data_IF_040236185783
#
_entry.id   IF_040236185783
#
_cell.length_a   1.000
_cell.length_b   1.000
_cell.length_c   1.000
_cell.angle_alpha   90.00
_cell.angle_beta   90.00
_cell.angle_gamma   90.00
#
_symmetry.space_group_name_H-M   'P 1'
#
loop_
_entity.id
_entity.type
_entity.pdbx_description
1 polymer ?
#
# COMPACT_ATOMS: atom_id res chain seq x y z
N UNK A 1 19.09 4.27 15.27
CA UNK A 1 18.81 2.45 15.32
C UNK A 1 17.81 2.48 16.41
N UNK A 2 17.01 0.92 16.23
CA UNK A 2 15.94 0.36 17.47
C UNK A 2 16.27 -1.02 17.72
N UNK A 3 16.48 -1.80 18.50
CA UNK A 3 16.89 -2.76 18.96
C UNK A 3 15.50 -3.49 19.96
N UNK A 4 15.28 -4.78 19.74
CA UNK A 4 14.26 -5.18 20.27
C UNK A 4 14.82 -6.59 20.42
N UNK A 5 14.76 -7.04 22.08
CA UNK A 5 14.79 -8.24 22.36
C UNK A 5 13.80 -9.20 23.09
N UNK A 6 13.42 -10.20 22.29
CA UNK A 6 12.38 -11.18 22.59
C UNK A 6 11.00 -10.42 22.48
N UNK A 7 11.10 -9.10 21.85
CA UNK A 7 9.65 -8.15 21.76
C UNK A 7 9.70 -7.21 22.29
N UNK A 8 10.10 -6.98 23.16
CA UNK A 8 10.87 -5.77 24.12
C UNK A 8 11.79 -5.00 23.60
N UNK A 9 11.53 -3.34 23.45
CA UNK A 9 12.27 -2.55 23.27
C UNK A 9 13.62 -2.37 23.94
N UNK A 10 14.64 -2.52 23.75
CA UNK A 10 15.51 -2.96 25.03
C UNK A 10 16.68 -1.49 24.68
N UNK A 11 16.51 -0.67 23.14
CA UNK A 11 17.02 0.25 23.81
C UNK A 11 17.28 1.00 22.07
N UNK A 12 17.55 2.03 22.37
CA UNK A 12 17.52 3.18 21.05
C UNK A 12 18.53 3.80 20.77
N UNK A 13 19.62 3.88 19.88
CA UNK A 13 20.79 4.30 19.76
C UNK A 13 20.77 5.67 18.59
N UNK A 14 21.61 6.64 18.53
CA UNK A 14 22.39 7.55 17.62
C UNK A 14 23.25 6.57 16.96
N UNK A 15 23.12 6.50 15.59
CA UNK A 15 24.35 5.95 14.59
C UNK A 15 25.42 7.21 15.20
N UNK A 16 26.58 6.38 16.04
CA UNK A 16 28.03 7.28 16.27
C UNK A 16 28.78 8.15 15.12
N UNK A 17 28.16 7.50 13.88
CA UNK A 17 29.36 7.55 12.67
C UNK A 17 28.13 8.48 11.84
N UNK A 18 28.55 9.83 11.59
CA UNK A 18 27.86 10.90 10.64
C UNK A 18 27.93 10.25 9.60
N UNK A 19 28.48 9.53 8.85
CA UNK A 19 28.53 9.34 6.96
C UNK A 19 28.01 7.87 7.70
N UNK A 20 26.97 7.82 6.38
CA UNK A 20 26.66 5.97 6.57
C UNK A 20 27.86 5.32 5.72
N UNK A 21 28.16 4.40 6.51
CA UNK A 21 29.56 3.48 5.56
C UNK A 21 28.57 2.68 4.14
N UNK A 22 29.91 3.09 3.12
CA UNK A 22 29.33 2.33 1.89
C UNK A 22 29.06 0.82 1.24
N UNK A 23 29.88 0.00 2.58
CA UNK A 23 29.85 -1.26 2.68
C UNK A 23 28.60 -2.16 3.33
N UNK A 24 27.73 -2.88 2.51
CA UNK A 24 26.07 -3.33 3.10
C UNK A 24 26.44 -4.81 3.86
N UNK A 25 27.80 -4.94 4.33
CA UNK A 25 27.41 -6.49 5.11
C UNK A 25 27.53 -6.54 6.34
N UNK A 26 26.51 -7.46 6.93
CA UNK A 26 26.69 -7.69 8.29
C UNK A 26 27.65 -8.82 8.65
N UNK A 27 27.92 -8.53 9.84
CA UNK A 27 29.50 -9.36 10.50
C UNK A 27 29.05 -9.67 11.49
N UNK A 28 28.68 -11.12 12.32
CA UNK A 28 28.66 -12.30 12.93
C UNK A 28 30.28 -11.96 13.86
N UNK A 29 30.12 -11.61 14.95
CA UNK A 29 31.17 -11.96 15.90
C UNK A 29 31.00 -12.56 17.14
N UNK A 30 32.31 -13.94 17.45
CA UNK A 30 32.11 -14.18 19.06
C UNK A 30 33.22 -14.07 19.55
N UNK A 31 32.79 -13.84 20.66
CA UNK A 31 33.73 -13.35 21.69
C UNK A 31 33.73 -14.15 22.79
N UNK A 32 33.27 -15.72 22.60
CA UNK A 32 33.78 -16.35 23.75
C UNK A 32 34.46 -17.47 23.63
N UNK A 33 35.09 -18.01 24.69
CA UNK A 33 35.46 -18.57 25.39
C UNK A 33 35.91 -19.81 24.92
N UNK A 34 36.92 -20.52 24.96
CA UNK A 34 37.40 -22.12 23.71
C UNK A 34 36.13 -22.57 24.85
N UNK A 35 35.87 -23.88 23.67
CA UNK A 35 34.64 -24.49 24.04
C UNK A 35 33.29 -24.82 24.07
N UNK A 36 32.77 -22.81 24.29
CA UNK A 36 31.63 -22.39 23.94
C UNK A 36 30.91 -22.50 22.67
N UNK A 37 29.65 -23.34 22.68
CA UNK A 37 28.90 -22.93 21.06
C UNK A 37 27.94 -22.39 21.41
N UNK A 38 27.54 -21.50 20.34
CA UNK A 38 26.21 -20.92 19.86
C UNK A 38 25.76 -20.87 19.08
N UNK A 39 24.67 -21.04 18.81
CA UNK A 39 23.95 -21.10 17.77
C UNK A 39 22.95 -20.05 17.83
N UNK A 40 22.71 -19.77 15.91
CA UNK A 40 21.88 -18.49 15.72
C UNK A 40 21.13 -18.85 14.67
N UNK A 41 19.85 -18.96 14.19
CA UNK A 41 18.80 -19.34 13.81
C UNK A 41 17.90 -18.03 12.94
N UNK A 42 17.38 -18.30 11.70
CA UNK A 42 16.30 -17.49 11.46
C UNK A 42 16.81 -15.58 11.60
N UNK A 43 17.71 -15.66 10.96
CA UNK A 43 18.29 -14.42 10.36
C UNK A 43 17.55 -14.03 9.27
N UNK A 44 16.78 -13.14 9.28
CA UNK A 44 16.10 -12.62 7.90
C UNK A 44 16.60 -11.23 8.33
N UNK A 45 17.25 -10.72 6.51
CA UNK A 45 17.18 -9.29 6.30
C UNK A 45 16.71 -8.34 5.24
N UNK A 46 16.04 -7.49 5.41
CA UNK A 46 15.11 -6.61 4.41
C UNK A 46 15.15 -5.27 4.57
N UNK A 47 15.24 -4.36 3.08
CA UNK A 47 15.17 -3.14 3.16
C UNK A 47 14.84 -2.49 4.11
N UNK A 48 14.91 -1.34 4.71
CA UNK A 48 14.11 -0.87 5.16
C UNK A 48 12.98 0.50 4.55
N UNK A 49 12.48 0.04 4.19
CA UNK A 49 11.39 1.01 3.46
C UNK A 49 10.67 2.21 4.29
N UNK A 50 11.35 2.97 4.62
CA UNK A 50 10.38 4.28 5.16
C UNK A 50 9.46 5.29 4.44
N UNK A 51 9.89 5.02 3.18
CA UNK A 51 8.26 5.81 2.35
C UNK A 51 6.84 5.45 2.51
N UNK A 52 6.85 3.96 2.62
CA UNK A 52 5.64 3.29 3.05
C UNK A 52 5.23 3.70 4.24
N UNK A 53 6.17 4.15 5.61
CA UNK A 53 6.06 3.95 6.72
C UNK A 53 5.59 5.74 7.26
N UNK A 54 6.17 6.11 6.26
CA UNK A 54 6.04 7.93 6.08
C UNK A 54 4.51 8.30 5.55
N UNK A 55 3.85 7.58 4.54
CA UNK A 55 3.08 8.02 3.94
C UNK A 55 1.69 7.32 4.67
N UNK A 56 2.01 6.51 5.72
CA UNK A 56 1.09 5.66 6.67
C UNK A 56 1.08 6.35 7.64
N UNK A 57 1.85 7.20 8.21
CA UNK A 57 1.52 7.92 9.10
C UNK A 57 1.73 9.41 9.34
N UNK A 58 1.51 10.05 7.29
CA UNK A 58 1.47 10.70 7.36
C UNK A 58 -0.39 11.59 7.44
N UNK A 59 -0.40 13.02 7.53
CA UNK A 59 -1.62 13.56 8.02
C UNK A 59 -2.54 13.80 7.30
N UNK A 60 -3.82 13.22 6.86
CA UNK A 60 -4.21 12.89 5.88
C UNK A 60 -5.34 14.22 5.50
N UNK A 61 -5.01 14.93 6.39
CA UNK A 61 -6.18 16.22 6.63
C UNK A 61 -7.74 16.05 6.64
N UNK A 62 -8.44 16.37 5.94
CA UNK A 62 -10.13 15.98 6.03
C UNK A 62 -10.74 14.70 5.28
N UNK A 63 -10.83 13.51 6.41
CA UNK A 63 -11.43 12.17 5.62
C UNK A 63 -12.28 12.53 5.35
N UNK A 64 -13.28 13.47 5.08
CA UNK A 64 -14.42 13.69 4.21
C UNK A 64 -13.98 14.32 2.80
N UNK A 65 -12.62 14.44 2.33
CA UNK A 65 -12.66 14.97 1.10
C UNK A 65 -11.29 13.66 0.63
N UNK A 66 -11.20 13.66 -0.89
CA UNK A 66 -9.95 13.48 -1.26
C UNK A 66 -8.77 14.44 -0.75
N UNK A 67 -7.30 13.45 -0.67
CA UNK A 67 -6.51 14.34 -0.41
C UNK A 67 -5.41 13.82 -1.78
N UNK A 68 -4.71 14.86 -2.43
CA UNK A 68 -3.79 14.48 -3.31
C UNK A 68 -2.34 14.97 -2.78
N UNK A 69 -0.89 14.24 -2.58
CA UNK A 69 0.15 15.08 -2.52
C UNK A 69 1.17 14.43 -3.53
N UNK A 70 1.85 15.71 -4.42
CA UNK A 70 3.15 15.29 -5.17
C UNK A 70 4.27 14.81 -4.36
N UNK A 71 5.10 14.69 -5.15
CA UNK A 71 6.31 14.17 -5.56
C UNK A 71 7.34 15.68 -4.81
N UNK A 72 7.04 16.85 -4.78
CA UNK A 72 7.18 18.10 -4.26
C UNK A 72 6.42 18.13 -3.44
N UNK A 73 6.11 17.33 -2.65
CA UNK A 73 5.36 17.11 -1.48
C UNK A 73 4.29 18.61 -0.98
N UNK A 74 3.75 19.30 -2.19
CA UNK A 74 1.96 19.50 -2.40
C UNK A 74 1.24 18.84 -1.80
N UNK A 75 0.13 19.69 -0.83
CA UNK A 75 -0.76 18.94 -0.69
C UNK A 75 -1.86 19.98 -1.01
N UNK A 76 -3.07 19.12 -2.02
CA UNK A 76 -4.68 19.25 -2.37
C UNK A 76 -5.17 18.62 -1.64
N UNK A 77 -6.32 19.50 -0.94
CA UNK A 77 -7.38 18.30 -0.45
C UNK A 77 -8.95 19.00 -1.60
N UNK A 78 -9.55 18.20 -2.02
CA UNK A 78 -10.92 18.41 -2.45
C UNK A 78 -11.21 16.87 -3.29
N UNK A 79 -11.76 16.90 -4.24
CA UNK A 79 -11.88 15.19 -5.13
C UNK A 79 -11.18 15.01 -6.06
N UNK A 80 -11.25 13.39 -6.62
CA UNK A 80 -10.38 13.48 -7.90
C UNK A 80 -11.44 13.36 -8.33
N UNK A 81 -11.32 13.76 -10.13
CA UNK A 81 -12.41 13.76 -10.88
C UNK A 81 -12.25 12.57 -11.87
N UNK A 82 -11.34 11.98 -12.50
CA UNK A 82 -10.48 11.44 -13.02
C UNK A 82 -9.47 10.77 -13.19
N UNK A 83 -8.69 9.20 -13.63
CA UNK A 83 -7.50 8.65 -14.33
C UNK A 83 -7.58 8.52 -15.75
N UNK A 84 -6.92 9.35 -16.25
CA UNK A 84 -6.81 9.21 -17.80
C UNK A 84 -5.56 8.51 -18.59
N UNK A 85 -5.20 7.93 -19.38
CA UNK A 85 -3.95 7.52 -20.17
C UNK A 85 -3.94 9.09 -21.07
N UNK A 86 -2.67 9.72 -20.92
CA UNK A 86 -1.84 10.88 -21.40
C UNK A 86 -0.15 10.46 -22.38
N UNK A 87 -0.18 11.23 -22.71
CA UNK A 87 1.09 11.38 -23.61
C UNK A 87 2.59 10.49 -22.76
N UNK A 88 2.69 10.68 -21.06
CA UNK A 88 3.33 10.15 -20.87
C UNK A 88 3.16 9.02 -19.49
N UNK A 89 1.84 8.53 -19.74
CA UNK A 89 1.23 8.22 -18.54
C UNK A 89 0.22 7.94 -17.96
N UNK A 90 -0.34 7.83 -16.53
CA UNK A 90 -1.66 8.16 -16.45
C UNK A 90 -1.62 9.51 -16.46
N UNK A 91 -2.71 10.51 -16.24
CA UNK A 91 -3.05 11.88 -15.73
C UNK A 91 -4.47 12.24 -15.12
N UNK A 92 -3.94 12.23 -13.91
CA UNK A 92 -4.96 12.17 -12.83
C UNK A 92 -5.52 13.91 -12.96
N UNK A 93 -6.88 14.04 -12.67
CA UNK A 93 -7.68 15.50 -12.64
C UNK A 93 -8.34 15.21 -11.62
N UNK A 94 -7.69 16.52 -10.78
CA UNK A 94 -7.85 16.60 -9.24
C UNK A 94 -8.80 18.41 -8.97
N UNK A 95 -9.88 18.32 -8.51
CA UNK A 95 -10.17 19.93 -8.39
C UNK A 95 -10.11 19.64 -6.80
N UNK A 96 -9.25 20.71 -6.70
CA UNK A 96 -9.32 21.57 -4.69
C UNK A 96 -10.24 22.07 -4.48
N UNK A 97 -10.05 22.09 -3.52
CA UNK A 97 -11.52 23.04 -3.18
C UNK A 97 -10.95 24.80 -2.95
N UNK A 98 -9.40 24.95 -3.06
CA UNK A 98 -8.72 26.45 -3.00
C UNK A 98 -8.82 27.08 -4.67
N UNK A 99 -9.14 26.29 -5.93
CA UNK A 99 -9.15 26.80 -7.06
C UNK A 99 -10.02 26.13 -7.62
N UNK A 100 -10.93 27.30 -8.28
CA UNK A 100 -11.92 26.72 -9.68
C UNK A 100 -11.28 25.89 -10.34
N UNK A 101 -10.61 25.80 -11.17
CA UNK A 101 -9.63 24.89 -12.27
C UNK A 101 -9.23 23.80 -11.78
N UNK A 102 -9.28 22.81 -12.26
CA UNK A 102 -8.87 21.38 -11.80
C UNK A 102 -7.62 21.61 -11.99
N UNK A 103 -6.37 20.36 -11.53
CA UNK A 103 -5.17 20.19 -11.75
C UNK A 103 -5.24 18.91 -12.34
N UNK A 104 -3.97 19.02 -13.43
CA UNK A 104 -3.90 17.60 -13.96
C UNK A 104 -2.37 17.30 -13.73
N UNK A 105 -2.20 16.24 -13.24
CA UNK A 105 -1.09 15.28 -12.84
C UNK A 105 -0.81 14.23 -13.18
N UNK A 106 0.78 14.19 -13.99
CA UNK A 106 1.43 13.11 -14.19
C UNK A 106 1.09 12.02 -13.57
N UNK A 107 0.96 10.73 -13.42
CA UNK A 107 1.65 10.05 -12.68
C UNK A 107 2.92 9.96 -11.75
N UNK A 108 4.05 10.27 -12.33
CA UNK A 108 5.49 10.30 -12.05
C UNK A 108 5.70 11.94 -11.22
N UNK A 109 4.43 12.73 -11.24
CA UNK A 109 4.26 13.71 -10.20
C UNK A 109 3.62 13.40 -9.10
N UNK A 110 3.03 12.48 -9.27
CA UNK A 110 1.47 12.04 -8.06
C UNK A 110 3.04 11.17 -7.23
N UNK A 111 2.89 11.60 -5.91
CA UNK A 111 3.38 10.82 -4.78
C UNK A 111 2.13 10.11 -4.02
N UNK A 112 0.96 10.12 -3.95
CA UNK A 112 0.13 9.75 -3.16
C UNK A 112 -1.01 10.83 -3.19
N UNK A 113 -2.25 9.56 -3.22
CA UNK A 113 -3.78 10.05 -3.37
C UNK A 113 -4.26 9.13 -2.33
N UNK A 114 -4.93 9.52 -1.32
CA UNK A 114 -5.91 9.00 -0.39
C UNK A 114 -7.94 9.73 -0.92
N UNK A 115 -8.13 8.78 -0.70
CA UNK A 115 -9.77 9.02 -0.72
C UNK A 115 -10.37 9.31 0.39
N UNK A 116 -11.62 10.23 0.19
CA UNK A 116 -12.31 10.62 1.43
C UNK A 116 -13.13 8.85 1.85
N UNK A 117 -12.89 8.96 2.93
CA UNK A 117 -13.49 8.12 3.83
C UNK A 117 -14.50 8.18 4.33
N UNK A 118 -15.55 7.73 2.84
CA UNK A 118 -16.61 7.85 2.86
C UNK A 118 -17.53 6.87 4.11
N UNK A 119 -18.98 7.58 4.57
CA UNK A 119 -19.56 6.05 5.40
C UNK A 119 -19.74 4.83 4.73
N UNK A 120 -18.61 3.92 4.89
CA UNK A 120 -18.41 2.64 4.64
C UNK A 120 -19.49 2.64 3.12
N UNK A 121 -19.00 3.41 2.21
CA UNK A 121 -20.01 3.18 1.05
C UNK A 121 -19.98 1.86 0.39
N UNK A 122 -21.13 1.40 0.41
CA UNK A 122 -21.22 0.24 0.25
C UNK A 122 -20.59 0.38 -1.52
N UNK A 123 -19.50 -0.72 -1.54
CA UNK A 123 -18.63 -0.37 -2.77
C UNK A 123 -19.74 -0.58 -3.69
N UNK A 124 -19.28 -0.43 -5.02
CA UNK A 124 -20.40 -0.67 -5.59
C UNK A 124 -21.01 -2.34 -6.18
N UNK A 125 -22.12 -2.53 -5.87
CA UNK A 125 -22.28 -4.00 -6.01
C UNK A 125 -21.78 -4.05 -7.47
N UNK A 126 -20.80 -4.58 -7.43
CA UNK A 126 -20.68 -5.74 -8.61
C UNK A 126 -20.60 -6.83 -7.99
N UNK A 127 -22.54 -7.09 -7.82
CA UNK A 127 -23.01 -8.45 -8.09
C UNK A 127 -21.93 -9.23 -8.44
N UNK A 128 -21.23 -9.49 -9.45
CA UNK A 128 -19.95 -10.75 -9.40
C UNK A 128 -18.69 -10.29 -9.22
N UNK A 129 -17.95 -8.87 -8.08
CA UNK A 129 -16.75 -9.03 -8.48
C UNK A 129 -15.94 -10.17 -7.43
N UNK A 130 -14.72 -9.65 -7.59
CA UNK A 130 -13.53 -10.66 -6.42
C UNK A 130 -13.00 -9.32 -5.68
N UNK A 131 -12.91 -9.93 -4.37
CA UNK A 131 -11.87 -9.22 -3.24
C UNK A 131 -10.25 -9.82 -3.27
N UNK A 132 -9.49 -9.33 -3.65
CA UNK A 132 -7.93 -9.78 -3.56
C UNK A 132 -7.19 -8.94 -2.89
N UNK A 133 -7.58 -9.73 -1.45
CA UNK A 133 -6.64 -9.53 0.18
C UNK A 133 -4.70 -9.58 -0.51
N UNK A 134 -4.47 -8.31 0.08
CA UNK A 134 -2.86 -7.63 -0.07
C UNK A 134 -1.94 -8.34 1.19
N UNK A 135 -0.61 -9.00 0.98
CA UNK A 135 -0.12 -9.84 2.00
C UNK A 135 0.17 -7.99 3.07
N UNK A 136 0.11 -6.95 2.95
CA UNK A 136 0.24 -5.99 3.14
C UNK A 136 -1.20 -5.34 4.07
N UNK A 137 -1.93 -6.24 4.86
CA UNK A 137 -3.22 -5.78 4.91
C UNK A 137 -4.58 -4.97 4.11
N UNK A 138 -3.86 -4.79 3.11
CA UNK A 138 -5.07 -4.11 2.56
C UNK A 138 -5.90 -5.04 1.74
N UNK A 139 -6.74 -4.53 0.49
CA UNK A 139 -7.68 -5.09 -0.34
C UNK A 139 -7.89 -4.43 -1.51
N UNK A 140 -8.44 -4.79 -2.63
CA UNK A 140 -8.53 -4.63 -3.57
C UNK A 140 -9.87 -5.47 -4.58
N UNK A 141 -10.96 -4.40 -4.46
CA UNK A 141 -11.73 -5.32 -4.91
C UNK A 141 -11.93 -4.69 -6.58
N UNK A 142 -11.92 -6.09 -7.28
CA UNK A 142 -11.84 -6.12 -8.65
C UNK A 142 -13.27 -6.85 -9.31
N UNK A 143 -13.27 -6.09 -10.64
CA UNK A 143 -14.17 -6.76 -11.37
C UNK A 143 -13.88 -8.08 -12.20
N UNK A 144 -12.58 -8.47 -12.44
CA UNK A 144 -12.19 -9.46 -13.00
C UNK A 144 -11.11 -9.72 -12.40
N UNK A 145 -10.09 -11.08 -12.38
CA UNK A 145 -8.85 -11.30 -12.09
C UNK A 145 -8.29 -12.51 -13.02
N UNK A 146 -7.10 -12.60 -13.48
CA UNK A 146 -6.52 -13.73 -14.38
C UNK A 146 -5.12 -13.75 -13.63
N UNK A 147 -4.85 -14.71 -12.61
CA UNK A 147 -3.32 -15.56 -12.77
C UNK A 147 -2.82 -16.07 -13.39
N UNK A 148 -1.69 -15.40 -13.82
CA UNK A 148 -0.74 -15.80 -15.19
C UNK A 148 0.67 -15.97 -14.20
N UNK A 149 1.43 -17.09 -14.03
CA UNK A 149 2.63 -17.21 -13.61
C UNK A 149 2.81 -16.40 -12.24
N UNK A 150 4.07 -15.32 -12.47
CA UNK A 150 4.39 -14.55 -11.50
C UNK A 150 3.30 -13.09 -11.46
N UNK A 151 2.55 -13.13 -11.89
CA UNK A 151 1.38 -11.89 -12.62
C UNK A 151 0.59 -12.17 -11.85
N UNK A 152 -0.69 -11.31 -12.04
CA UNK A 152 -2.40 -10.92 -11.66
C UNK A 152 -2.93 -9.95 -12.34
N UNK A 153 -3.39 -10.30 -13.70
CA UNK A 153 -3.78 -8.81 -14.31
C UNK A 153 -5.67 -8.38 -13.96
N UNK A 154 -5.80 -7.69 -13.67
CA UNK A 154 -6.92 -7.76 -12.34
C UNK A 154 -7.61 -5.95 -13.37
N UNK A 155 -8.88 -6.34 -13.66
CA UNK A 155 -9.91 -5.39 -14.00
C UNK A 155 -10.78 -4.32 -12.71
N UNK A 156 -9.90 -2.92 -12.52
CA UNK A 156 -10.22 -2.73 -11.28
C UNK A 156 -11.62 -1.36 -11.52
N UNK A 157 -12.99 -1.47 -11.17
CA UNK A 157 -14.22 -0.38 -11.65
C UNK A 157 -13.85 0.80 -11.97
N UNK A 158 -12.46 1.47 -11.38
CA UNK A 158 -12.34 3.00 -11.38
C UNK A 158 -11.02 3.25 -11.71
N UNK A 159 -9.93 2.16 -12.00
CA UNK A 159 -8.52 2.48 -12.40
C UNK A 159 -8.56 1.73 -13.72
N UNK A 160 -9.57 1.00 -14.31
CA UNK A 160 -9.10 -0.10 -15.19
C UNK A 160 -8.30 -1.36 -15.07
N UNK A 161 -8.09 -1.89 -15.78
CA UNK A 161 -6.36 -2.71 -15.73
C UNK A 161 -5.52 -2.70 -15.25
N UNK A 162 -4.93 -3.20 -14.42
CA UNK A 162 -3.96 -3.05 -13.69
C UNK A 162 -3.04 -4.47 -13.18
N UNK A 163 -2.11 -4.58 -13.49
CA UNK A 163 -1.21 -5.85 -13.33
C UNK A 163 -0.71 -5.86 -11.78
N UNK A 164 -0.46 -6.54 -11.03
CA UNK A 164 -0.08 -6.85 -9.96
C UNK A 164 1.07 -7.94 -9.66
N UNK A 165 1.66 -8.10 -9.09
CA UNK A 165 2.99 -9.36 -8.42
C UNK A 165 2.14 -10.20 -8.09
N UNK A 166 2.17 -11.32 -8.02
CA UNK A 166 1.32 -12.80 -7.73
C UNK A 166 1.42 -12.77 -6.35
N UNK A 167 2.99 -12.72 -6.17
CA UNK A 167 4.02 -12.43 -4.77
C UNK A 167 2.94 -11.56 -3.86
N UNK A 168 2.65 -11.05 -4.64
CA UNK A 168 1.63 -9.26 -3.45
C UNK A 168 0.26 -9.79 -2.81
N UNK A 169 -0.32 -10.94 -3.52
CA UNK A 169 -1.99 -11.60 -3.00
C UNK A 169 -1.63 -12.46 -2.04
N UNK A 170 -2.11 -12.95 -0.90
CA UNK A 170 -2.59 -13.45 0.33
C UNK A 170 -3.46 -14.01 0.19
N UNK A 171 -5.02 -13.85 -0.53
CA UNK A 171 -6.01 -14.14 -0.61
C UNK A 171 -6.89 -13.97 -1.64
N UNK A 172 -8.06 -14.61 -2.36
CA UNK A 172 -8.72 -14.25 -3.29
C UNK A 172 -10.24 -14.64 -2.79
N UNK A 173 -11.15 -13.81 -2.79
CA UNK A 173 -12.43 -13.76 -1.79
C UNK A 173 -13.62 -13.28 -2.44
N UNK A 174 -14.71 -14.19 -2.79
CA UNK A 174 -16.02 -13.38 -3.61
C UNK A 174 -16.50 -12.84 -2.11
N UNK A 175 -17.05 -11.51 -2.50
CA UNK A 175 -17.99 -10.75 -1.37
C UNK A 175 -19.42 -11.70 -1.20
N UNK A 176 -19.78 -12.10 -0.49
CA UNK A 176 -20.54 -12.59 0.10
C UNK A 176 -21.69 -11.73 -0.30
N UNK A 177 -22.39 -12.26 -0.85
CA UNK A 177 -23.94 -11.32 -1.38
C UNK A 177 -25.10 -12.40 -0.73
N UNK A 178 -26.60 -11.14 -0.25
CA UNK A 178 -27.63 -12.00 0.06
C UNK A 178 -27.80 -13.50 -0.15
N UNK A 179 -27.92 -14.08 0.25
CA UNK A 179 -28.85 -15.10 -0.21
C UNK A 179 -30.45 -15.25 -0.49
N UNK A 180 -30.83 -14.72 -0.98
CA UNK A 180 -32.24 -14.56 -1.08
C UNK A 180 -32.86 -15.95 -1.22
N UNK A 181 -33.11 -16.38 0.08
CA UNK A 181 -33.85 -17.56 0.47
C UNK A 181 -35.42 -17.56 -0.33
N UNK A 182 -35.93 -17.66 -1.29
CA UNK A 182 -37.33 -18.21 -1.79
C UNK A 182 -37.47 -19.60 -1.33
N UNK A 183 -38.65 -19.20 -0.37
CA UNK A 183 -39.27 -20.45 0.25
C UNK A 183 -40.46 -20.04 -0.60
N UNK A 184 -40.15 -21.17 -1.46
CA UNK A 184 -41.33 -21.66 -2.07
C UNK A 184 -42.47 -22.11 -1.31
N UNK A 185 -43.87 -21.46 -0.83
CA UNK A 185 -44.52 -22.20 -0.26
C UNK A 185 -45.38 -22.80 -1.32
N UNK A 186 -45.54 -24.34 -1.31
CA UNK A 186 -46.38 -24.90 -1.72
C UNK A 186 -47.29 -25.94 -0.38
#
# INVERSE_FOLDING_TARGET
>A
MQLLLNGEHEGSGIDPVAQAPTGGGIAVVSSSPVGWKQEIRGIEIMEYDNARARHRAEDRGDPSLDSLISRDDDRWGGQLTSILPGKGGLVFTFRSDFQPEPLELEEKDVSTLFFAAGEKGTPPEADDGFILRLRGEGSLRVASCLFTGDEVAVDHPLLGGITLRRAGISMLEKPRGKTTTTREKE
#
